data_IF_872367498005
#
_entry.id   IF_872367498005
#
_cell.length_a   1.000
_cell.length_b   1.000
_cell.length_c   1.000
_cell.angle_alpha   90.00
_cell.angle_beta   90.00
_cell.angle_gamma   90.00
#
_symmetry.space_group_name_H-M   'P 1'
#
loop_
_entity.id
_entity.type
_entity.pdbx_description
1 polymer ?
#
# COMPACT_ATOMS: atom_id res chain seq x y z
N UNK A 1 40.07 26.73 -11.60
CA UNK A 1 40.08 26.26 -10.66
C UNK A 1 39.61 26.63 -9.45
N UNK A 2 38.36 25.71 -9.12
CA UNK A 2 37.88 25.81 -7.74
C UNK A 2 37.00 24.86 -7.82
N UNK A 3 37.48 23.32 -7.10
CA UNK A 3 36.70 22.78 -6.34
C UNK A 3 35.83 23.20 -5.26
N UNK A 4 34.48 22.82 -5.00
CA UNK A 4 33.77 23.34 -4.09
C UNK A 4 33.11 21.61 -3.85
N UNK A 5 33.71 20.95 -3.07
CA UNK A 5 33.36 19.82 -2.47
C UNK A 5 32.35 20.00 -1.02
N UNK A 6 30.85 19.70 -0.53
CA UNK A 6 30.10 19.72 -0.12
C UNK A 6 30.26 18.51 0.93
N UNK A 7 30.52 18.44 2.29
CA UNK A 7 30.51 17.62 2.92
C UNK A 7 28.62 17.30 3.74
N UNK A 8 28.52 15.98 3.59
CA UNK A 8 26.97 15.72 3.79
C UNK A 8 27.36 15.81 5.34
N UNK A 9 26.40 16.87 6.34
CA UNK A 9 26.29 16.81 7.71
C UNK A 9 25.66 15.39 7.97
N UNK A 10 26.76 15.44 9.43
CA UNK A 10 26.74 13.48 9.78
C UNK A 10 24.95 14.19 11.09
N UNK A 11 23.87 13.03 10.47
CA UNK A 11 22.63 12.81 11.40
C UNK A 11 23.27 12.20 12.66
N UNK A 12 22.53 13.41 13.41
CA UNK A 12 22.91 13.58 15.48
C UNK A 12 22.91 11.73 15.97
N UNK A 13 24.02 10.95 15.66
CA UNK A 13 24.30 9.48 16.75
C UNK A 13 23.71 9.66 17.62
N UNK A 14 23.81 11.00 18.27
CA UNK A 14 23.27 10.72 19.95
C UNK A 14 21.66 10.65 20.09
N UNK A 15 21.63 11.17 19.05
CA UNK A 15 19.44 10.92 19.73
C UNK A 15 19.32 9.52 19.48
N UNK A 16 19.80 8.46 18.62
CA UNK A 16 19.28 7.35 18.62
C UNK A 16 19.98 6.63 19.64
N UNK A 17 21.20 7.02 19.78
CA UNK A 17 21.96 6.06 21.47
C UNK A 17 21.16 6.63 23.09
N UNK A 18 20.32 8.07 22.45
CA UNK A 18 19.55 8.12 24.19
C UNK A 18 18.41 7.44 24.36
N UNK A 19 17.99 7.12 22.79
CA UNK A 19 16.64 6.38 23.04
C UNK A 19 16.59 5.21 23.36
N UNK A 20 17.67 4.37 22.37
CA UNK A 20 18.29 3.03 23.08
C UNK A 20 18.91 2.90 24.31
N UNK A 21 19.09 3.86 24.77
CA UNK A 21 20.08 3.77 26.30
C UNK A 21 18.61 4.08 26.97
N UNK A 22 17.59 4.75 27.17
CA UNK A 22 16.70 4.64 27.87
C UNK A 22 15.68 3.14 27.52
N UNK A 23 15.68 2.71 26.54
CA UNK A 23 15.12 1.51 26.66
C UNK A 23 15.55 0.52 27.01
N UNK A 24 17.08 0.36 26.86
CA UNK A 24 18.10 -1.04 27.90
C UNK A 24 17.95 -0.25 29.38
N UNK A 25 17.92 0.47 29.74
CA UNK A 25 17.97 0.87 31.31
C UNK A 25 16.14 0.63 31.60
N UNK A 26 15.44 1.12 31.06
CA UNK A 26 13.86 0.31 31.61
C UNK A 26 13.89 -1.19 31.25
N UNK A 27 14.53 -1.65 30.18
CA UNK A 27 14.48 -3.59 30.39
C UNK A 27 14.83 -4.11 31.54
N UNK A 28 16.42 -3.54 31.85
CA UNK A 28 17.39 -3.76 32.96
C UNK A 28 16.22 -3.89 33.93
N UNK A 29 16.01 -2.55 34.37
CA UNK A 29 14.71 -2.07 35.69
C UNK A 29 13.84 -3.14 35.95
N UNK A 30 12.76 -3.45 34.29
CA UNK A 30 12.20 -4.23 34.42
C UNK A 30 12.85 -6.19 34.45
N UNK A 31 13.55 -6.49 33.95
CA UNK A 31 13.89 -7.92 34.75
C UNK A 31 14.96 -7.37 35.72
N UNK A 32 15.37 -6.66 36.62
CA UNK A 32 15.65 -6.69 38.06
C UNK A 32 14.21 -6.79 39.09
N UNK A 33 12.89 -5.84 38.37
CA UNK A 33 11.81 -6.14 39.39
C UNK A 33 11.52 -7.42 39.19
N UNK A 34 11.54 -8.27 38.01
CA UNK A 34 10.86 -9.75 37.52
C UNK A 34 12.17 -10.44 38.40
N UNK A 35 12.92 -10.31 38.67
CA UNK A 35 13.96 -11.22 39.25
C UNK A 35 14.06 -10.88 40.78
N UNK A 36 13.41 -9.96 41.23
CA UNK A 36 13.12 -9.58 42.39
C UNK A 36 11.90 -10.84 42.73
N UNK A 37 11.26 -10.18 42.66
CA UNK A 37 9.52 -10.92 42.28
C UNK A 37 9.85 -11.95 42.39
N UNK A 38 10.66 -13.05 41.31
CA UNK A 38 10.83 -14.14 41.43
C UNK A 38 11.83 -14.94 42.39
N UNK A 39 12.50 -14.10 43.45
CA UNK A 39 13.28 -14.44 44.48
C UNK A 39 12.45 -15.60 44.85
N UNK A 40 12.93 -17.13 44.82
CA UNK A 40 12.38 -18.02 45.67
C UNK A 40 12.45 -17.90 46.91
N UNK A 41 11.12 -17.76 47.52
CA UNK A 41 10.56 -17.74 48.86
C UNK A 41 10.49 -19.38 48.69
N UNK A 42 11.71 -19.68 49.43
CA UNK A 42 11.23 -21.73 49.59
C UNK A 42 10.07 -21.95 50.24
N UNK A 43 9.51 -22.66 49.69
CA UNK A 43 8.96 -23.99 49.75
C UNK A 43 8.32 -23.93 48.27
N UNK A 44 8.23 -25.68 47.87
CA UNK A 44 7.79 -27.06 48.68
C UNK A 44 7.05 -27.91 47.39
N UNK A 45 7.67 -28.47 47.00
CA UNK A 45 6.68 -30.02 46.08
C UNK A 45 6.37 -29.46 44.90
N UNK A 46 6.83 -30.05 43.63
CA UNK A 46 6.01 -29.98 42.68
C UNK A 46 4.89 -31.55 42.46
N UNK A 47 4.45 -31.63 41.43
CA UNK A 47 3.74 -32.59 40.73
C UNK A 47 2.75 -32.15 39.60
N UNK A 48 2.64 -32.65 38.53
CA UNK A 48 2.23 -32.51 37.50
C UNK A 48 0.77 -33.23 37.11
N UNK A 49 -0.48 -33.24 37.17
CA UNK A 49 -1.26 -34.38 37.09
C UNK A 49 -1.53 -33.99 35.68
N UNK A 50 -1.36 -34.99 34.83
CA UNK A 50 -1.56 -35.60 33.56
C UNK A 50 -3.45 -35.93 33.62
N UNK A 51 -4.44 -35.17 32.99
CA UNK A 51 -5.47 -35.67 32.98
C UNK A 51 -5.46 -36.57 31.08
N UNK A 52 -5.83 -38.09 31.53
CA UNK A 52 -6.06 -39.04 30.51
C UNK A 52 -7.85 -39.22 30.51
N UNK A 53 -7.84 -39.37 29.36
CA UNK A 53 -9.40 -39.22 28.81
C UNK A 53 -9.56 -39.94 27.35
N UNK A 54 -9.53 -41.27 26.74
CA UNK A 54 -9.95 -41.86 25.91
C UNK A 54 -11.40 -41.71 25.94
N UNK A 55 -12.02 -41.58 24.33
CA UNK A 55 -12.71 -43.08 24.30
C UNK A 55 -13.09 -43.38 23.10
N UNK A 56 -12.77 -44.24 21.79
CA UNK A 56 -12.70 -44.99 20.99
C UNK A 56 -13.93 -44.40 19.54
N UNK A 57 -13.74 -44.31 18.65
CA UNK A 57 -13.86 -45.28 16.94
C UNK A 57 -15.63 -45.12 17.00
N UNK A 58 -15.00 -44.48 15.61
CA UNK A 58 -16.16 -45.35 14.35
C UNK A 58 -15.63 -44.82 13.10
N UNK A 59 -16.81 -45.36 12.24
CA UNK A 59 -16.42 -46.35 10.83
C UNK A 59 -15.96 -45.16 9.43
N UNK A 60 -15.45 -45.70 8.79
CA UNK A 60 -15.39 -45.57 7.10
C UNK A 60 -16.47 -45.66 6.75
N UNK A 61 -16.76 -44.50 5.49
CA UNK A 61 -18.08 -44.95 4.48
C UNK A 61 -17.51 -43.70 3.09
N UNK A 62 -17.30 -44.25 2.01
CA UNK A 62 -16.92 -43.62 0.50
C UNK A 62 -17.99 -42.36 0.33
N UNK A 63 -17.55 -41.86 -0.55
CA UNK A 63 -18.84 -40.40 -1.10
C UNK A 63 -20.02 -41.17 -2.82
N UNK A 64 -20.86 -40.44 -1.95
CA UNK A 64 -21.74 -40.50 -3.11
C UNK A 64 -21.92 -39.49 -3.78
N UNK A 65 -22.17 -39.07 -5.22
CA UNK A 65 -23.03 -38.02 -5.97
C UNK A 65 -24.00 -37.65 -5.83
N UNK A 66 -24.33 -36.66 -6.53
CA UNK A 66 -25.78 -35.97 -7.33
C UNK A 66 -25.43 -35.80 -8.39
N UNK A 67 -26.23 -36.71 -9.28
CA UNK A 67 -26.88 -36.07 -11.10
C UNK A 67 -27.62 -35.81 -10.70
N UNK A 68 -27.96 -34.77 -11.75
CA UNK A 68 -29.29 -34.45 -12.74
C UNK A 68 -30.49 -33.62 -12.12
N UNK A 69 -30.62 -32.83 -12.76
CA UNK A 69 -32.14 -32.13 -13.05
C UNK A 69 -31.60 -31.43 -14.36
N UNK A 70 -31.93 -31.41 -15.47
CA UNK A 70 -33.28 -31.38 -16.39
C UNK A 70 -33.42 -29.85 -16.71
N UNK A 71 -32.68 -29.93 -17.88
CA UNK A 71 -33.44 -29.69 -19.51
C UNK A 71 -34.19 -28.67 -19.61
N UNK A 72 -34.63 -27.77 -20.33
CA UNK A 72 -35.15 -26.87 -21.45
C UNK A 72 -34.41 -25.55 -21.99
N UNK A 73 -34.22 -26.23 -23.32
CA UNK A 73 -33.81 -25.65 -24.64
C UNK A 73 -35.59 -25.31 -25.05
N UNK A 74 -35.74 -24.20 -25.59
CA UNK A 74 -34.57 -23.83 -26.98
C UNK A 74 -34.84 -22.18 -27.87
N UNK A 75 -33.90 -21.66 -28.37
CA UNK A 75 -34.27 -20.90 -29.25
C UNK A 75 -33.09 -20.31 -30.08
N UNK A 76 -33.01 -20.97 -30.97
CA UNK A 76 -32.59 -20.19 -32.43
C UNK A 76 -31.69 -18.80 -32.68
N UNK A 77 -30.74 -19.02 -33.73
CA UNK A 77 -30.04 -18.87 -34.28
C UNK A 77 -30.75 -18.56 -35.41
N UNK A 78 -30.94 -17.76 -36.62
CA UNK A 78 -29.47 -16.78 -37.09
C UNK A 78 -29.32 -15.63 -37.51
N UNK A 79 -28.49 -14.94 -37.71
CA UNK A 79 -28.20 -14.63 -38.96
C UNK A 79 -27.27 -13.71 -39.49
N UNK A 80 -26.22 -13.75 -40.36
CA UNK A 80 -25.07 -12.93 -41.00
C UNK A 80 -26.18 -11.27 -41.33
N UNK A 81 -25.31 -10.57 -40.90
CA UNK A 81 -25.45 -9.14 -41.84
C UNK A 81 -24.03 -8.17 -42.06
N UNK A 82 -22.76 -8.20 -42.62
CA UNK A 82 -22.23 -7.94 -43.18
C UNK A 82 -22.22 -6.57 -44.20
N UNK A 83 -22.36 -5.34 -43.50
CA UNK A 83 -21.89 -3.75 -44.64
C UNK A 83 -21.70 -2.79 -43.33
N UNK A 84 -20.96 -2.13 -44.39
CA UNK A 84 -20.36 -1.42 -45.42
C UNK A 84 -19.63 0.32 -44.77
N UNK A 85 -18.76 0.72 -45.02
CA UNK A 85 -17.56 2.00 -45.02
C UNK A 85 -18.71 2.99 -44.93
N UNK A 86 -18.64 3.77 -44.28
CA UNK A 86 -18.97 5.42 -44.81
C UNK A 86 -18.05 6.29 -43.41
N UNK A 87 -16.74 7.10 -44.52
CA UNK A 87 -15.91 8.31 -43.87
C UNK A 87 -17.50 8.96 -44.22
N UNK A 88 -17.27 10.45 -43.05
CA UNK A 88 -16.98 11.66 -43.81
C UNK A 88 -16.47 12.65 -43.01
N UNK A 89 -14.82 13.00 -43.80
CA UNK A 89 -13.92 14.18 -43.77
C UNK A 89 -15.02 15.68 -43.58
N UNK A 90 -14.84 16.39 -42.63
CA UNK A 90 -15.46 17.42 -42.84
C UNK A 90 -13.97 18.58 -42.03
N UNK A 91 -13.54 19.37 -41.91
CA UNK A 91 -12.90 20.18 -42.20
C UNK A 91 -13.51 21.48 -41.34
N UNK A 92 -13.06 22.10 -40.18
CA UNK A 92 -13.26 24.00 -40.36
C UNK A 92 -12.88 24.50 -39.24
N UNK A 93 -11.75 25.24 -38.75
CA UNK A 93 -11.34 26.47 -38.10
C UNK A 93 -12.01 27.22 -37.16
N UNK A 94 -11.28 27.57 -36.36
CA UNK A 94 -10.53 28.99 -35.78
C UNK A 94 -11.63 29.36 -34.95
N UNK A 95 -11.68 29.55 -33.66
CA UNK A 95 -12.02 30.64 -33.02
C UNK A 95 -11.33 31.10 -31.67
N UNK A 96 -10.33 31.87 -31.49
CA UNK A 96 -9.94 32.55 -30.36
C UNK A 96 -10.73 32.95 -29.38
N UNK A 97 -10.32 32.74 -28.15
CA UNK A 97 -11.15 33.25 -26.80
C UNK A 97 -10.61 33.16 -25.93
N UNK A 98 -9.50 34.72 -25.19
CA UNK A 98 -8.73 34.50 -24.21
C UNK A 98 -9.75 35.42 -23.32
N UNK A 99 -9.88 34.66 -21.86
CA UNK A 99 -10.28 35.55 -21.14
C UNK A 99 -9.45 35.16 -19.60
N UNK A 100 -8.75 35.98 -19.41
CA UNK A 100 -8.08 36.31 -18.17
C UNK A 100 -9.30 36.04 -17.18
N UNK A 101 -9.10 35.33 -16.32
CA UNK A 101 -9.66 35.52 -14.88
C UNK A 101 -8.68 36.01 -13.91
N UNK A 102 -8.37 36.89 -13.62
CA UNK A 102 -7.85 37.56 -12.37
C UNK A 102 -8.78 36.98 -11.07
N UNK A 103 -7.60 36.30 -9.94
CA UNK A 103 -8.31 35.76 -8.57
C UNK A 103 -7.87 35.93 -7.55
N UNK A 104 -7.18 36.90 -7.11
CA UNK A 104 -6.89 37.22 -6.12
C UNK A 104 -5.40 36.57 -5.18
N UNK A 105 -4.71 37.15 -5.25
CA UNK A 105 -3.66 36.85 -4.42
C UNK A 105 -3.75 37.83 -3.25
N UNK A 106 -4.44 37.34 -2.60
CA UNK A 106 -4.04 38.00 -0.75
C UNK A 106 -3.01 36.93 -0.45
N UNK A 107 -1.85 36.68 -0.08
CA UNK A 107 -1.35 38.64 0.90
C UNK A 107 -1.55 38.12 2.04
N UNK A 108 0.19 37.65 2.67
CA UNK A 108 0.74 37.09 4.03
C UNK A 108 1.42 36.22 3.92
N UNK A 109 2.90 36.37 4.08
CA UNK A 109 3.83 35.41 4.40
C UNK A 109 3.60 35.17 6.20
N UNK A 110 3.43 34.15 6.42
CA UNK A 110 3.37 33.23 7.57
C UNK A 110 3.72 31.48 7.12
N UNK A 111 4.44 31.45 8.24
CA UNK A 111 4.89 29.94 7.73
C UNK A 111 3.88 29.08 7.08
N UNK A 112 3.56 28.75 5.80
CA UNK A 112 3.14 27.95 5.10
C UNK A 112 2.19 26.78 5.62
N UNK A 113 1.33 26.74 6.66
CA UNK A 113 0.12 25.70 6.76
C UNK A 113 -0.92 25.24 6.29
N UNK A 114 -0.94 24.50 6.17
CA UNK A 114 -2.11 24.00 5.11
C UNK A 114 -3.31 24.32 6.06
N UNK A 115 -4.28 25.25 5.82
CA UNK A 115 -5.77 25.37 6.24
C UNK A 115 -6.05 24.10 6.63
N UNK A 116 -6.36 24.02 8.15
CA UNK A 116 -7.78 22.96 8.42
C UNK A 116 -8.78 22.75 7.64
N UNK A 117 -9.31 21.31 7.49
CA UNK A 117 -10.39 20.93 6.70
C UNK A 117 -11.63 21.29 7.44
N UNK A 118 -12.28 21.99 7.18
CA UNK A 118 -13.68 22.14 7.30
C UNK A 118 -15.10 21.35 7.09
N UNK A 119 -15.25 20.88 5.82
CA UNK A 119 -15.89 20.09 5.41
C UNK A 119 -15.39 18.59 4.76
N UNK A 120 -15.88 17.67 4.97
CA UNK A 120 -15.76 16.12 4.27
C UNK A 120 -15.23 16.09 3.01
N UNK A 121 -15.34 17.04 2.05
CA UNK A 121 -15.11 16.92 0.48
C UNK A 121 -13.67 18.20 0.44
N UNK A 122 -13.44 18.43 1.76
CA UNK A 122 -11.92 19.31 1.74
C UNK A 122 -10.59 18.46 1.99
N UNK A 123 -9.64 18.38 1.78
CA UNK A 123 -8.57 17.53 1.61
C UNK A 123 -8.12 17.42 3.16
N UNK A 124 -7.71 16.24 3.44
CA UNK A 124 -6.77 15.97 4.36
C UNK A 124 -5.76 16.94 4.90
N UNK A 125 -5.11 17.30 5.39
CA UNK A 125 -3.65 17.73 5.75
C UNK A 125 -2.81 16.41 5.85
N UNK A 126 -1.78 16.97 5.50
CA UNK A 126 -0.60 15.62 5.65
C UNK A 126 -0.08 15.46 7.14
N UNK A 127 -0.22 16.00 8.11
CA UNK A 127 0.01 16.10 9.09
C UNK A 127 -1.02 15.36 10.20
N UNK A 128 -2.53 15.31 9.67
CA UNK A 128 -3.45 14.31 10.03
C UNK A 128 -3.67 12.94 9.77
N UNK A 129 -3.03 12.89 8.94
CA UNK A 129 -2.96 11.55 7.91
C UNK A 129 -1.82 10.58 8.75
N UNK A 130 -2.58 9.59 8.98
CA UNK A 130 -0.99 8.08 9.06
C UNK A 130 -1.67 7.11 7.76
N UNK A 131 -0.52 6.94 7.23
CA UNK A 131 0.01 6.12 6.54
C UNK A 131 0.68 4.83 6.85
N UNK A 132 0.33 3.71 6.61
CA UNK A 132 1.44 2.65 6.65
C UNK A 132 1.71 1.78 5.62
N UNK A 133 2.46 1.60 5.27
CA UNK A 133 2.86 0.60 3.87
C UNK A 133 3.40 -0.53 4.26
N UNK A 134 3.42 -2.01 4.28
CA UNK A 134 3.36 -3.20 4.38
C UNK A 134 3.48 -4.57 3.58
N UNK A 135 3.39 -5.58 3.72
CA UNK A 135 3.47 -6.65 3.17
C UNK A 135 1.88 -6.72 2.84
N UNK A 136 1.23 -7.43 2.16
CA UNK A 136 -0.42 -8.17 1.94
C UNK A 136 -0.05 -9.15 3.04
N UNK A 137 0.17 -10.06 3.30
CA UNK A 137 1.13 -10.91 3.83
C UNK A 137 1.90 -10.58 4.65
N UNK A 138 1.49 -10.85 5.90
CA UNK A 138 2.95 -10.48 6.93
C UNK A 138 4.02 -11.48 6.47
N UNK A 139 5.30 -11.22 6.63
CA UNK A 139 6.48 -11.85 6.72
C UNK A 139 6.45 -12.18 4.74
N UNK A 140 5.61 -12.31 4.38
CA UNK A 140 5.43 -12.95 2.93
C UNK A 140 6.50 -12.14 2.22
N UNK A 141 7.98 -12.27 2.04
CA UNK A 141 8.95 -11.43 1.25
C UNK A 141 9.22 -12.05 0.09
N UNK A 142 9.12 -14.13 -0.50
CA UNK A 142 9.81 -14.27 -0.33
C UNK A 142 7.89 -14.64 -1.83
N UNK A 143 8.49 -14.90 -3.06
CA UNK A 143 7.75 -15.61 -4.18
C UNK A 143 7.95 -16.26 -5.11
N UNK A 144 7.28 -17.41 -4.93
CA UNK A 144 7.17 -18.39 -6.17
C UNK A 144 7.00 -18.01 -7.48
N UNK A 145 7.50 -18.94 -8.36
CA UNK A 145 7.06 -19.06 -9.85
C UNK A 145 5.72 -18.49 -9.67
N UNK A 146 5.16 -17.53 -10.63
CA UNK A 146 4.33 -16.94 -10.84
C UNK A 146 3.03 -16.26 -9.33
N UNK A 147 3.89 -16.23 -8.70
CA UNK A 147 3.22 -15.59 -7.31
C UNK A 147 3.46 -13.85 -7.12
N UNK A 148 2.16 -13.43 -7.59
CA UNK A 148 2.19 -11.75 -7.54
C UNK A 148 2.69 -10.91 -6.19
N UNK A 149 3.18 -10.28 -5.89
CA UNK A 149 3.70 -9.23 -4.52
C UNK A 149 2.66 -8.52 -4.73
N UNK A 150 2.80 -8.18 -3.32
CA UNK A 150 1.21 -7.42 -2.53
C UNK A 150 1.68 -6.71 -1.20
N UNK A 151 0.83 -5.73 -1.60
CA UNK A 151 1.48 -4.41 -0.36
C UNK A 151 0.14 -4.16 -0.42
N UNK A 152 0.20 -4.19 1.03
CA UNK A 152 -1.04 -3.48 1.88
C UNK A 152 -0.78 -1.99 2.50
N UNK A 153 -2.07 -1.23 1.79
CA UNK A 153 -1.63 0.32 2.20
C UNK A 153 -3.06 0.16 3.30
N UNK A 154 -3.00 1.40 4.45
CA UNK A 154 -3.83 1.64 5.44
C UNK A 154 -3.42 3.11 5.59
N UNK A 155 -4.76 3.61 5.64
CA UNK A 155 -5.26 5.09 5.42
C UNK A 155 -5.84 5.03 6.88
N UNK A 156 -5.24 6.46 7.54
CA UNK A 156 -6.37 6.55 9.02
C UNK A 156 -6.30 8.86 8.99
N UNK A 157 -7.18 9.50 9.33
CA UNK A 157 -7.28 10.30 9.44
C UNK A 157 -7.24 10.39 11.31
N UNK A 158 -6.25 11.03 11.35
CA UNK A 158 -6.29 11.43 13.13
C UNK A 158 -7.07 12.79 13.68
N UNK A 159 -7.38 13.52 12.73
CA UNK A 159 -8.11 15.02 12.72
C UNK A 159 -9.44 14.73 13.67
N UNK A 160 -10.30 15.63 14.39
CA UNK A 160 -11.48 15.66 14.49
C UNK A 160 -12.27 15.50 13.19
N UNK A 161 -12.13 16.58 12.08
CA UNK A 161 -13.01 16.35 11.27
C UNK A 161 -12.80 15.38 9.96
N UNK A 162 -13.84 15.05 9.65
CA UNK A 162 -13.96 13.67 8.06
C UNK A 162 -13.32 14.93 7.41
N UNK A 163 -12.70 14.05 6.62
CA UNK A 163 -11.67 14.78 5.07
C UNK A 163 -11.37 13.91 4.21
N UNK A 164 -11.04 14.18 2.82
CA UNK A 164 -11.05 13.70 1.61
C UNK A 164 -9.70 13.16 1.67
N UNK A 165 -9.05 12.28 1.30
CA UNK A 165 -7.51 11.64 1.09
C UNK A 165 -7.80 10.81 -0.67
N UNK A 166 -7.08 12.01 -1.00
CA UNK A 166 -6.64 10.79 -2.54
C UNK A 166 -5.72 9.82 -2.44
N UNK A 167 -5.83 8.94 -3.07
CA UNK A 167 -5.23 7.32 -2.97
C UNK A 167 -4.83 6.79 -4.12
N UNK A 168 -5.40 7.56 -5.40
CA UNK A 168 -4.76 7.58 -6.78
C UNK A 168 -3.62 7.08 -7.16
N UNK A 169 -3.67 6.54 -7.99
CA UNK A 169 -1.75 5.96 -8.27
C UNK A 169 -0.87 6.97 -8.75
N UNK A 170 -1.37 8.34 -8.52
CA UNK A 170 -0.05 9.82 -8.75
C UNK A 170 -0.09 10.39 -7.73
N UNK A 171 -0.79 10.41 -6.43
CA UNK A 171 -0.93 11.00 -5.84
C UNK A 171 -0.02 9.82 -4.24
N UNK A 172 -0.28 8.62 -4.35
CA UNK A 172 -0.19 7.36 -3.62
C UNK A 172 0.76 6.93 -4.45
N UNK A 173 1.80 6.91 -4.87
CA UNK A 173 2.68 6.33 -5.86
C UNK A 173 3.19 5.05 -5.20
N UNK A 174 3.29 3.83 -6.11
CA UNK A 174 3.94 2.38 -5.48
C UNK A 174 4.95 2.63 -6.26
N UNK A 175 6.12 2.75 -6.33
CA UNK A 175 7.23 2.57 -7.20
C UNK A 175 8.49 1.10 -6.60
N UNK A 176 8.41 0.50 -7.74
CA UNK A 176 9.21 -1.04 -7.72
C UNK A 176 10.09 -0.76 -8.48
N UNK A 177 11.54 -1.75 -8.10
CA UNK A 177 13.10 -1.21 -8.42
C UNK A 177 13.70 -2.58 -8.16
N UNK A 178 14.57 -2.93 -8.87
CA UNK A 178 15.85 -3.92 -9.20
C UNK A 178 17.08 -2.68 -9.39
N UNK A 179 17.87 -3.21 -8.03
CA UNK A 179 19.14 -2.47 -7.98
C UNK A 179 18.58 -0.66 -8.46
N UNK A 180 19.04 0.04 -9.55
CA UNK A 180 18.87 1.32 -9.81
C UNK A 180 17.82 1.40 -10.92
N UNK A 181 17.26 0.21 -11.47
CA UNK A 181 16.25 -0.02 -13.09
C UNK A 181 15.32 -0.26 -12.01
N UNK A 182 14.39 1.28 -12.48
CA UNK A 182 12.95 1.30 -12.29
C UNK A 182 11.95 0.51 -12.68
N UNK A 183 11.25 -0.50 -12.22
CA UNK A 183 10.93 -1.56 -12.76
C UNK A 183 9.40 -1.22 -13.26
N UNK A 184 8.71 -0.84 -12.29
CA UNK A 184 7.12 -0.17 -12.17
C UNK A 184 6.70 0.47 -10.95
N UNK A 185 5.11 1.41 -11.51
CA UNK A 185 5.01 2.25 -11.16
C UNK A 185 3.68 2.55 -11.34
N UNK A 186 2.81 3.10 -10.06
CA UNK A 186 0.96 3.22 -10.09
C UNK A 186 0.85 4.67 -10.49
N UNK A 187 2.20 5.23 -10.76
CA UNK A 187 1.61 6.65 -11.54
C UNK A 187 1.41 6.61 -12.81
N UNK A 188 2.10 5.12 -13.60
CA UNK A 188 2.76 4.96 -15.04
C UNK A 188 1.37 4.68 -15.36
N UNK A 189 0.81 5.43 -16.68
CA UNK A 189 -0.52 5.01 -17.15
C UNK A 189 -1.59 5.15 -16.47
N UNK A 190 -2.01 6.07 -15.49
CA UNK A 190 -3.09 6.39 -14.65
C UNK A 190 -4.19 7.38 -15.13
N UNK A 191 -4.58 6.74 -16.85
CA UNK A 191 -5.82 7.48 -17.17
C UNK A 191 -6.57 7.43 -17.11
N UNK A 192 -7.59 6.44 -15.67
CA UNK A 192 -8.52 6.17 -15.36
C UNK A 192 -8.57 6.31 -13.40
N UNK A 193 -7.37 6.49 -12.86
CA UNK A 193 -7.10 6.08 -11.71
C UNK A 193 -6.60 6.99 -11.63
N UNK A 194 -6.05 8.23 -11.79
CA UNK A 194 -5.12 8.92 -11.62
C UNK A 194 -5.48 9.67 -10.29
N UNK A 195 -7.22 9.61 -9.86
CA UNK A 195 -7.63 10.46 -8.66
C UNK A 195 -8.34 9.54 -8.05
N UNK A 196 -8.22 9.00 -7.05
CA UNK A 196 -9.09 7.70 -6.51
C UNK A 196 -9.37 8.34 -4.91
N UNK A 197 -10.49 9.03 -5.04
CA UNK A 197 -10.86 9.73 -3.31
C UNK A 197 -11.75 9.27 -2.14
N UNK A 198 -11.23 9.25 -1.27
CA UNK A 198 -11.60 8.67 -0.13
C UNK A 198 -12.23 9.46 1.03
N UNK A 199 -13.50 9.41 1.50
CA UNK A 199 -13.97 10.53 2.62
C UNK A 199 -12.94 9.34 3.65
N UNK A 200 -12.24 9.67 4.35
CA UNK A 200 -11.66 8.93 5.72
C UNK A 200 -12.52 9.89 7.42
N UNK A 201 -13.05 9.23 7.82
CA UNK A 201 -13.49 9.43 9.23
C UNK A 201 -12.33 9.33 10.48
N UNK A 202 -12.61 9.97 11.10
CA UNK A 202 -11.15 9.88 12.44
C UNK A 202 -11.36 8.60 12.85
N UNK A 203 -10.16 8.04 13.38
CA UNK A 203 -9.70 6.65 13.92
C UNK A 203 -10.09 5.55 12.67
N UNK A 204 -10.97 5.73 11.58
CA UNK A 204 -11.00 4.60 10.77
C UNK A 204 -10.33 4.56 9.85
N UNK A 205 -9.89 3.31 9.92
CA UNK A 205 -8.67 2.64 8.70
C UNK A 205 -9.44 2.46 7.47
N UNK A 206 -9.04 3.17 5.99
CA UNK A 206 -9.13 2.96 4.83
C UNK A 206 -7.99 1.91 4.74
N UNK A 207 -8.13 0.56 4.83
CA UNK A 207 -7.32 -0.12 4.22
C UNK A 207 -7.44 -0.93 2.51
N UNK A 208 -6.24 -0.80 1.56
CA UNK A 208 -6.47 -1.37 0.38
C UNK A 208 -5.66 -2.14 0.12
N UNK A 209 -5.32 -3.02 -0.92
CA UNK A 209 -3.90 -4.19 -0.95
C UNK A 209 -3.72 -3.76 -2.90
N UNK A 210 -2.47 -3.37 -3.00
CA UNK A 210 -1.96 -3.32 -4.01
C UNK A 210 -1.28 -4.09 -4.73
N UNK A 211 -1.54 -5.46 -6.21
CA UNK A 211 -0.77 -6.54 -6.09
C UNK A 211 -0.08 -5.97 -7.48
N UNK A 212 1.49 -6.75 -7.81
CA UNK A 212 1.58 -6.32 -8.75
C UNK A 212 1.97 -7.72 -9.39
N UNK A 213 1.67 -7.76 -11.11
CA UNK A 213 1.55 -8.35 -11.73
C UNK A 213 3.05 -8.69 -12.23
N UNK A 214 4.01 -8.91 -11.70
CA UNK A 214 5.68 -8.91 -12.14
C UNK A 214 5.06 -8.10 -13.84
N UNK A 215 4.85 -6.76 -13.89
CA UNK A 215 4.70 -6.35 -15.75
C UNK A 215 5.65 -5.47 -14.83
N UNK A 216 5.92 -4.93 -16.22
CA UNK A 216 6.95 -3.33 -16.15
C UNK A 216 5.95 -2.66 -16.99
N UNK A 217 6.17 -1.10 -16.17
CA UNK A 217 5.17 -0.21 -16.80
C UNK A 217 6.45 1.07 -17.76
N UNK A 218 6.26 1.78 -18.38
CA UNK A 218 6.58 3.14 -18.47
C UNK A 218 5.92 4.06 -18.22
N UNK A 219 6.17 5.53 -17.81
CA UNK A 219 5.83 7.29 -18.07
C UNK A 219 5.30 7.33 -19.41
N UNK A 220 5.73 6.41 -21.25
CA UNK A 220 5.22 6.47 -22.13
C UNK A 220 4.49 5.68 -22.44
N UNK A 221 3.62 4.69 -22.01
CA UNK A 221 2.34 3.98 -21.49
C UNK A 221 2.73 3.17 -23.10
N UNK A 222 3.86 2.78 -23.21
CA UNK A 222 4.33 1.88 -24.09
C UNK A 222 3.56 0.40 -23.45
N UNK A 223 3.18 -0.56 -24.10
CA UNK A 223 2.96 -1.80 -23.24
C UNK A 223 4.27 -3.19 -23.06
N UNK A 224 3.98 -3.89 -22.33
CA UNK A 224 5.02 -5.02 -22.46
C UNK A 224 4.83 -6.31 -21.86
N UNK A 225 4.86 -7.13 -22.62
CA UNK A 225 4.39 -8.27 -22.21
C UNK A 225 5.77 -9.39 -21.10
N UNK A 226 6.70 -8.30 -21.11
CA UNK A 226 7.51 -8.68 -20.15
C UNK A 226 8.09 -9.43 -18.69
N UNK A 227 7.40 -10.05 -18.00
CA UNK A 227 7.77 -10.39 -16.71
C UNK A 227 8.96 -10.01 -16.33
N UNK A 228 8.80 -9.54 -14.60
CA UNK A 228 9.96 -9.42 -13.94
C UNK A 228 10.84 -10.33 -13.72
N UNK A 229 11.93 -10.60 -13.89
CA UNK A 229 12.90 -12.11 -13.88
C UNK A 229 13.01 -12.28 -12.25
N UNK A 230 13.66 -13.57 -11.94
CA UNK A 230 14.32 -13.44 -10.72
C UNK A 230 14.53 -13.20 -10.11
N UNK A 231 14.82 -12.40 -9.23
CA UNK A 231 15.81 -11.75 -8.29
C UNK A 231 15.15 -10.86 -7.02
N UNK A 232 15.87 -9.95 -6.59
CA UNK A 232 15.43 -9.06 -5.65
C UNK A 232 14.90 -7.23 -6.17
N UNK A 233 14.13 -7.24 -5.21
CA UNK A 233 13.13 -5.66 -5.70
C UNK A 233 12.90 -5.47 -4.60
N UNK A 234 12.67 -4.07 -4.29
CA UNK A 234 12.19 -3.09 -3.43
C UNK A 234 10.75 -2.28 -3.91
N UNK A 235 9.99 -2.39 -2.99
CA UNK A 235 8.84 -1.65 -3.16
C UNK A 235 9.11 -0.42 -2.40
N UNK A 236 8.31 1.03 -2.59
CA UNK A 236 8.75 2.27 -2.17
C UNK A 236 7.33 2.77 -2.45
N UNK A 237 6.36 3.69 -0.92
CA UNK A 237 5.54 4.36 -1.38
C UNK A 237 5.57 5.94 -1.42
N UNK A 238 5.37 6.72 -2.22
CA UNK A 238 5.54 7.86 -2.60
C UNK A 238 4.22 8.52 -1.94
N UNK A 239 4.12 9.73 -2.18
CA UNK A 239 3.03 11.00 -1.98
C UNK A 239 3.13 11.72 -1.01
N UNK A 240 2.14 12.83 -0.89
CA UNK A 240 2.19 14.02 0.48
C UNK A 240 1.91 13.38 1.93
N UNK A 241 1.19 12.47 1.51
CA UNK A 241 0.49 11.58 2.82
C UNK A 241 1.44 10.28 2.98
N UNK A 242 2.00 10.09 2.59
CA UNK A 242 2.89 8.56 2.43
C UNK A 242 4.05 8.88 4.22
N UNK A 243 4.64 10.30 3.80
CA UNK A 243 5.80 10.50 5.26
C UNK A 243 6.88 9.50 4.63
N UNK A 244 7.41 9.11 5.83
CA UNK A 244 8.63 8.32 6.15
C UNK A 244 8.07 6.64 5.92
N UNK A 245 7.83 6.01 5.17
CA UNK A 245 7.52 4.86 4.80
C UNK A 245 9.26 3.75 4.66
N UNK A 246 8.70 2.54 5.19
CA UNK A 246 9.80 1.68 5.16
C UNK A 246 10.18 1.57 3.37
N UNK A 247 11.18 0.91 2.95
CA UNK A 247 11.56 0.10 1.46
C UNK A 247 11.07 -1.13 2.09
N UNK A 248 10.02 -1.71 1.21
CA UNK A 248 9.92 -3.30 1.61
C UNK A 248 10.72 -4.21 0.40
N UNK A 249 11.71 -4.70 0.74
CA UNK A 249 12.35 -5.38 -0.34
C UNK A 249 12.14 -7.28 -0.30
N UNK A 250 11.59 -7.64 -1.44
CA UNK A 250 11.35 -8.92 -1.79
C UNK A 250 12.00 -9.78 -2.90
N UNK A 251 12.22 -11.16 -2.83
CA UNK A 251 12.59 -11.91 -3.80
C UNK A 251 11.36 -12.40 -4.54
N UNK A 252 11.63 -12.36 -5.77
CA UNK A 252 10.87 -13.38 -6.83
C UNK A 252 11.72 -14.62 -7.21
N UNK A 253 11.63 -15.73 -6.88
CA UNK A 253 12.01 -17.30 -7.59
C UNK A 253 11.24 -17.29 -8.99
N UNK A 254 12.39 -18.51 -9.45
CA UNK A 254 12.06 -18.99 -10.39
C UNK A 254 10.81 -20.06 -10.42
#
# INVERSE_FOLDING_TARGET
MASSTGQPGAVSRETYWKRRAFVLAGALLVLALIAYACRPSGDGSGEPTRSDAGIEASPSVSPAEPSADASEEPGDDPSEGARESADPSGDAEDSDGAAAGDGDSAGGGEDGEVPAPERPEDLCRPQDVVVTFEYAEEGQEVYGAGADPGFRITVVNTAEQTCTVDVGGEAMEIRIHSGDDRIFSTADCAENESAEKHQISRGVPHEYTFTWERLRSFEDCRGTDASAQPGWYRANLHGDYAGDQPELPFQLKA
#
